data_IF_879314157639
#
_entry.id   IF_879314157639
#
_cell.length_a   1.000
_cell.length_b   1.000
_cell.length_c   1.000
_cell.angle_alpha   90.00
_cell.angle_beta   90.00
_cell.angle_gamma   90.00
#
_symmetry.space_group_name_H-M   'P 1'
#
loop_
_entity.id
_entity.type
_entity.pdbx_description
1 polymer ?
#
# COMPACT_ATOMS: atom_id res chain seq x y z
N UNK A 1 -14.18 -13.67 5.89
CA UNK A 1 -13.61 -12.43 5.51
C UNK A 1 -13.53 -11.44 6.85
N UNK A 2 -12.79 -11.08 7.75
CA UNK A 2 -12.36 -10.24 8.80
C UNK A 2 -12.73 -8.60 8.15
N UNK A 3 -13.41 -7.65 9.01
CA UNK A 3 -13.61 -6.40 8.61
C UNK A 3 -13.11 -5.40 9.45
N UNK A 4 -12.32 -4.22 9.38
CA UNK A 4 -12.14 -3.27 9.83
C UNK A 4 -12.70 -1.73 9.74
N UNK A 5 -13.17 -1.06 10.53
CA UNK A 5 -13.67 0.43 9.90
C UNK A 5 -12.18 1.26 9.51
N UNK A 6 -12.53 1.68 8.35
CA UNK A 6 -11.53 2.86 8.07
C UNK A 6 -11.28 4.09 8.39
N UNK A 7 -10.34 4.44 9.92
CA UNK A 7 -10.56 5.54 10.62
C UNK A 7 -11.81 5.55 11.07
N UNK A 8 -11.91 7.04 11.16
CA UNK A 8 -13.37 7.65 11.60
C UNK A 8 -14.98 7.57 10.53
N UNK A 9 -14.42 7.06 9.16
CA UNK A 9 -15.56 6.99 8.86
C UNK A 9 -16.42 5.70 8.81
N UNK A 10 -17.68 5.92 7.79
CA UNK A 10 -18.48 4.70 7.92
C UNK A 10 -18.55 3.34 7.04
N UNK A 11 -17.12 3.73 6.26
CA UNK A 11 -16.76 2.26 5.66
C UNK A 11 -15.98 1.29 6.27
N UNK A 12 -16.56 -0.06 5.79
CA UNK A 12 -15.85 -1.13 6.65
C UNK A 12 -14.79 -1.94 5.51
N UNK A 13 -13.79 -1.77 5.84
CA UNK A 13 -12.68 -2.30 4.83
C UNK A 13 -12.51 -3.72 5.31
N UNK A 14 -12.34 -4.86 4.27
CA UNK A 14 -11.67 -6.40 4.59
C UNK A 14 -10.45 -5.81 5.10
N UNK A 15 -9.97 -6.91 6.18
CA UNK A 15 -8.72 -6.97 6.71
C UNK A 15 -7.91 -7.33 5.66
N UNK A 16 -7.77 -8.19 4.85
CA UNK A 16 -7.08 -8.50 3.73
C UNK A 16 -7.74 -7.69 2.51
N UNK A 17 -6.63 -6.70 1.66
CA UNK A 17 -7.36 -5.78 0.85
C UNK A 17 -6.66 -6.57 -0.68
N UNK A 18 -7.06 -6.13 -2.07
CA UNK A 18 -6.50 -6.82 -3.11
C UNK A 18 -5.20 -5.94 -3.45
N UNK A 19 -4.32 -5.74 -3.80
CA UNK A 19 -3.38 -4.77 -4.24
C UNK A 19 -3.27 -4.99 -5.75
N UNK A 20 -3.22 -4.02 -6.85
CA UNK A 20 -3.14 -4.69 -7.84
C UNK A 20 -2.16 -4.07 -8.98
N UNK A 21 -0.90 -3.61 -8.29
CA UNK A 21 -0.23 -3.28 -9.35
C UNK A 21 0.37 -3.78 -10.27
N UNK A 22 0.69 -5.22 -10.39
CA UNK A 22 0.54 -6.01 -11.23
C UNK A 22 0.37 -6.33 -12.86
N UNK A 23 -0.83 -5.85 -12.71
CA UNK A 23 -2.13 -5.60 -13.67
C UNK A 23 -1.64 -4.87 -15.26
N UNK A 24 -1.16 -5.14 -16.36
CA UNK A 24 -0.79 -4.40 -17.26
C UNK A 24 0.47 -4.69 -17.72
N UNK A 25 1.07 -5.34 -17.03
CA UNK A 25 2.70 -5.71 -17.07
C UNK A 25 3.19 -7.45 -16.74
N UNK A 26 2.82 -7.57 -15.46
CA UNK A 26 3.23 -8.82 -15.26
C UNK A 26 1.78 -9.76 -15.31
N UNK A 27 0.20 -9.27 -15.53
CA UNK A 27 -0.71 -9.81 -15.74
C UNK A 27 -1.18 -9.36 -16.24
N UNK A 28 -2.29 -10.28 -17.18
CA UNK A 28 -3.14 -9.48 -18.43
C UNK A 28 -4.56 -9.10 -17.71
N UNK A 29 -5.41 -8.58 -18.50
CA UNK A 29 -6.49 -8.33 -18.25
C UNK A 29 -7.64 -9.27 -17.51
N UNK A 30 -7.51 -10.34 -18.45
CA UNK A 30 -8.13 -11.82 -17.91
C UNK A 30 -7.62 -12.11 -16.68
N UNK A 31 -6.63 -12.06 -15.96
CA UNK A 31 -5.50 -12.53 -14.93
C UNK A 31 -5.98 -11.57 -13.86
N UNK A 32 -6.41 -10.44 -14.20
CA UNK A 32 -6.94 -9.09 -13.29
C UNK A 32 -8.41 -9.63 -13.15
N UNK A 33 -9.09 -9.74 -13.87
CA UNK A 33 -10.43 -9.98 -13.47
C UNK A 33 -10.46 -11.38 -13.06
N UNK A 34 -9.89 -12.10 -13.21
CA UNK A 34 -10.38 -13.68 -12.39
C UNK A 34 -9.74 -13.40 -10.85
N UNK A 35 -9.06 -12.67 -10.39
CA UNK A 35 -8.39 -12.15 -9.20
C UNK A 35 -9.44 -11.08 -8.56
N UNK A 36 -9.88 -10.53 -9.34
CA UNK A 36 -11.04 -9.78 -8.74
C UNK A 36 -12.37 -10.56 -8.40
N UNK A 37 -12.59 -11.32 -9.33
CA UNK A 37 -13.89 -11.89 -9.27
C UNK A 37 -13.37 -13.01 -7.80
N UNK A 38 -12.69 -13.60 -8.13
CA UNK A 38 -11.91 -14.46 -6.57
C UNK A 38 -12.00 -13.43 -5.17
N UNK A 39 -11.38 -12.47 -5.21
CA UNK A 39 -11.21 -11.75 -3.87
C UNK A 39 -12.26 -11.41 -3.46
N UNK A 40 -13.55 -11.18 -4.91
CA UNK A 40 -15.23 -10.63 -4.17
C UNK A 40 -15.42 -11.68 -3.60
N UNK A 41 -16.10 -13.16 -3.93
CA UNK A 41 -16.11 -14.23 -3.84
C UNK A 41 -15.58 -14.73 -2.35
N UNK A 42 -14.11 -14.23 -1.83
CA UNK A 42 -13.39 -14.77 -0.70
C UNK A 42 -14.12 -13.26 0.79
N UNK A 43 -14.74 -12.73 0.00
CA UNK A 43 -15.35 -11.38 0.77
C UNK A 43 -14.08 -10.01 1.03
N UNK A 44 -13.61 -10.07 0.15
CA UNK A 44 -12.60 -8.97 -0.09
C UNK A 44 -13.26 -7.95 -1.08
N UNK A 45 -13.47 -6.79 -0.01
CA UNK A 45 -14.13 -5.14 -0.42
C UNK A 45 -13.30 -4.18 -0.47
N UNK A 46 -12.21 -4.15 -0.35
CA UNK A 46 -10.63 -3.03 -0.32
C UNK A 46 -10.35 -3.57 -1.54
N UNK A 47 -9.64 -2.65 -2.63
CA UNK A 47 -9.10 -2.78 -3.87
C UNK A 47 -8.71 -1.36 -3.86
N UNK A 48 -7.17 -1.65 -3.73
CA UNK A 48 -5.61 -0.56 -3.91
C UNK A 48 -5.40 -0.75 -5.49
N UNK A 49 -5.70 0.47 -5.79
CA UNK A 49 -4.48 0.87 -7.26
C UNK A 49 -3.72 2.10 -7.34
N UNK A 50 -3.65 2.81 -8.37
CA UNK A 50 -2.79 3.91 -8.62
C UNK A 50 -2.73 4.31 -10.22
N UNK A 51 -2.67 5.11 -10.27
CA UNK A 51 -2.67 6.58 -11.90
C UNK A 51 -1.11 6.04 -12.45
N UNK A 52 -0.59 5.45 -11.23
CA UNK A 52 0.73 5.54 -11.88
C UNK A 52 1.28 3.75 -12.37
N UNK A 53 0.06 2.75 -12.11
CA UNK A 53 0.07 1.80 -12.29
C UNK A 53 0.12 1.04 -13.33
N UNK A 54 0.42 0.24 -14.45
CA UNK A 54 1.55 -1.17 -14.04
C UNK A 54 2.81 -0.79 -13.35
N UNK A 55 3.65 -1.72 -12.20
CA UNK A 55 4.72 -1.94 -11.93
C UNK A 55 5.63 -2.73 -12.45
N UNK A 56 6.66 -2.48 -12.40
CA UNK A 56 7.48 -1.22 -12.83
C UNK A 56 7.43 -0.03 -14.01
N UNK A 57 6.88 1.23 -13.55
CA UNK A 57 5.90 1.88 -13.83
C UNK A 57 7.06 2.73 -15.06
N UNK A 58 6.23 2.73 -16.34
CA UNK A 58 6.91 3.19 -17.87
C UNK A 58 6.06 3.98 -18.02
N UNK A 59 6.24 4.75 -19.36
CA UNK A 59 5.57 5.62 -20.12
C UNK A 59 4.56 4.69 -21.08
N UNK A 60 4.24 3.45 -21.52
CA UNK A 60 3.34 2.75 -21.48
C UNK A 60 2.61 1.98 -20.86
N UNK A 61 2.97 1.88 -19.31
CA UNK A 61 1.72 1.14 -19.10
C UNK A 61 1.19 1.99 -17.79
N UNK A 62 1.32 2.98 -17.83
CA UNK A 62 0.35 4.26 -17.21
C UNK A 62 -1.03 3.96 -17.42
N UNK A 63 -1.25 4.03 -16.04
CA UNK A 63 -2.71 3.97 -16.15
C UNK A 63 -3.64 2.55 -16.49
N UNK A 64 -2.37 1.37 -16.97
CA UNK A 64 -3.29 0.12 -17.37
C UNK A 64 -3.82 0.05 -16.29
N UNK A 65 -3.89 -0.52 -15.03
CA UNK A 65 -4.10 -1.07 -14.18
C UNK A 65 -5.53 -0.58 -13.48
N UNK A 66 -5.75 0.94 -13.77
CA UNK A 66 -6.74 1.57 -13.65
C UNK A 66 -7.93 1.49 -14.93
N UNK A 67 -7.35 1.25 -15.81
CA UNK A 67 -8.33 0.84 -17.12
C UNK A 67 -8.54 -0.53 -16.86
N UNK A 68 -7.61 -1.72 -16.68
CA UNK A 68 -8.39 -3.03 -16.17
C UNK A 68 -9.12 -2.93 -15.32
N UNK A 69 -9.10 -2.28 -14.48
CA UNK A 69 -10.25 -2.30 -13.18
C UNK A 69 -11.54 -1.88 -13.59
N UNK A 70 -11.48 -0.64 -14.43
CA UNK A 70 -13.03 0.03 -15.10
C UNK A 70 -13.05 -0.91 -15.98
N UNK A 71 -12.41 -1.35 -16.89
CA UNK A 71 -13.42 -2.53 -17.83
C UNK A 71 -14.31 -3.67 -16.61
N UNK A 72 -13.39 -3.81 -15.76
CA UNK A 72 -14.21 -5.08 -14.80
C UNK A 72 -15.36 -4.36 -14.01
N UNK A 73 -15.34 -3.62 -13.86
CA UNK A 73 -16.50 -2.80 -13.48
C UNK A 73 -17.46 -2.32 -14.31
N UNK A 74 -16.81 -1.94 -15.40
CA UNK A 74 -18.32 -1.65 -16.38
C UNK A 74 -18.46 -3.53 -16.97
N UNK A 75 -18.07 -4.20 -16.71
CA UNK A 75 -18.52 -5.82 -17.30
C UNK A 75 -19.49 -6.00 -16.02
N UNK A 76 -19.06 -5.98 -15.26
CA UNK A 76 -20.22 -6.62 -13.87
C UNK A 76 -21.00 -5.74 -13.24
N UNK A 77 -20.95 -4.28 -13.65
CA UNK A 77 -21.71 -3.68 -12.90
C UNK A 77 -21.88 -3.69 -11.43
N UNK A 78 -20.56 -3.99 -10.72
CA UNK A 78 -20.20 -4.31 -9.33
C UNK A 78 -19.67 -3.67 -8.61
N UNK A 79 -19.60 -2.14 -9.34
CA UNK A 79 -19.08 -1.13 -8.58
C UNK A 79 -19.28 -0.74 -6.94
N UNK A 80 -20.33 -0.67 -6.64
CA UNK A 80 -20.67 -0.61 -5.26
C UNK A 80 -20.38 -1.75 -4.36
N UNK A 81 -19.72 -2.85 -4.44
CA UNK A 81 -19.53 -3.61 -3.69
C UNK A 81 -18.24 -4.05 -3.39
N UNK A 82 -17.48 -2.56 -3.94
CA UNK A 82 -15.93 -2.69 -3.93
C UNK A 82 -15.36 -0.87 -3.21
N UNK A 83 -14.92 -1.21 -2.28
CA UNK A 83 -14.26 0.02 -1.58
C UNK A 83 -12.93 -0.05 -2.26
N UNK A 84 -13.24 0.92 -2.99
CA UNK A 84 -11.42 1.38 -3.90
C UNK A 84 -10.74 2.48 -3.88
N UNK A 85 -9.78 2.44 -3.61
CA UNK A 85 -8.89 3.28 -3.27
C UNK A 85 -7.90 3.59 -4.77
N UNK A 86 -7.79 4.59 -4.80
CA UNK A 86 -6.54 5.20 -5.50
C UNK A 86 -5.71 6.39 -5.41
N UNK A 87 -4.57 6.66 -6.00
CA UNK A 87 -3.36 7.49 -5.29
C UNK A 87 -3.25 8.49 -6.56
N UNK A 88 -2.52 10.01 -6.74
CA UNK A 88 -1.93 10.28 -7.35
C UNK A 88 -0.24 10.63 -6.62
N UNK A 89 0.55 9.87 -8.18
CA UNK A 89 2.16 10.06 -7.85
C UNK A 89 2.38 11.61 -7.30
N UNK A 90 3.61 11.01 -6.98
CA UNK A 90 4.69 12.57 -5.92
C UNK A 90 5.88 12.81 -7.34
N UNK A 91 6.59 13.53 -6.98
CA UNK A 91 7.25 13.99 -7.93
C UNK A 91 8.27 13.03 -8.26
N UNK A 92 9.06 13.03 -9.68
CA UNK A 92 10.14 12.03 -9.60
C UNK A 92 9.94 11.26 -11.11
N UNK A 93 8.98 10.85 -11.63
CA UNK A 93 8.25 10.53 -12.87
C UNK A 93 8.09 11.50 -14.56
N UNK A 94 9.04 10.95 -15.31
CA UNK A 94 9.45 12.00 -16.48
C UNK A 94 7.85 11.88 -17.31
N UNK A 95 7.26 10.74 -17.21
CA UNK A 95 6.08 10.88 -18.52
C UNK A 95 4.96 11.29 -17.76
N UNK A 96 4.84 11.73 -15.92
CA UNK A 96 4.00 11.46 -15.28
C UNK A 96 3.73 13.09 -15.52
N UNK A 97 2.49 13.87 -16.34
CA UNK A 97 2.60 15.07 -16.59
C UNK A 97 3.69 15.73 -17.07
N UNK A 98 4.61 15.57 -18.15
CA UNK A 98 5.54 15.68 -18.98
C UNK A 98 6.56 16.01 -17.28
N UNK A 99 6.65 15.71 -16.36
CA UNK A 99 7.31 15.43 -15.36
C UNK A 99 6.95 16.71 -14.37
N UNK A 100 5.96 17.11 -14.50
CA UNK A 100 5.45 18.04 -13.57
C UNK A 100 4.76 17.56 -12.79
N UNK A 101 4.99 16.06 -12.48
CA UNK A 101 3.73 15.31 -11.37
C UNK A 101 4.16 15.88 -9.90
N UNK A 102 3.54 16.52 -9.15
CA UNK A 102 3.52 16.57 -7.72
C UNK A 102 2.37 17.27 -6.97
N UNK A 103 2.54 17.49 -5.61
CA UNK A 103 1.52 17.31 -5.07
C UNK A 103 0.92 18.88 -4.77
N UNK A 104 0.12 19.32 -5.62
CA UNK A 104 -0.32 20.61 -5.94
C UNK A 104 -1.88 20.65 -5.96
N UNK A 105 -2.65 21.42 -6.48
CA UNK A 105 -4.01 22.07 -6.79
C UNK A 105 -4.10 21.27 -7.96
N UNK A 106 -3.38 22.06 -9.20
CA UNK A 106 -3.44 21.33 -10.45
C UNK A 106 -3.58 20.34 -10.67
N UNK A 107 -2.25 19.27 -10.05
CA UNK A 107 -2.11 18.05 -10.37
C UNK A 107 -2.86 17.24 -9.87
N UNK A 108 -3.47 17.80 -8.76
CA UNK A 108 -4.94 16.60 -7.81
C UNK A 108 -5.83 16.74 -9.02
N UNK A 109 -6.66 17.54 -9.27
CA UNK A 109 -7.52 18.18 -9.98
C UNK A 109 -7.64 17.33 -11.37
N UNK A 110 -6.83 17.28 -11.70
CA UNK A 110 -6.18 16.95 -13.33
C UNK A 110 -6.36 15.21 -12.96
N UNK A 111 -5.25 14.59 -12.24
CA UNK A 111 -4.94 13.17 -11.77
C UNK A 111 -6.21 12.51 -11.68
N UNK A 112 -7.13 13.40 -10.36
CA UNK A 112 -8.35 12.45 -10.00
C UNK A 112 -9.18 12.13 -11.24
N UNK A 113 -9.69 13.09 -12.07
CA UNK A 113 -10.32 13.55 -13.52
C UNK A 113 -9.76 12.60 -14.11
N UNK A 114 -8.79 12.24 -14.45
CA UNK A 114 -7.79 10.65 -15.35
C UNK A 114 -8.40 9.99 -14.69
N UNK A 115 -8.19 9.34 -13.32
CA UNK A 115 -7.92 8.24 -12.54
C UNK A 115 -9.68 7.49 -13.18
N UNK A 116 -10.78 8.49 -12.79
CA UNK A 116 -11.69 8.11 -13.26
C UNK A 116 -12.61 7.89 -14.26
N UNK A 117 -11.65 8.61 -15.23
CA UNK A 117 -12.22 8.15 -16.59
C UNK A 117 -11.69 6.57 -16.77
N UNK A 118 -10.57 6.47 -16.74
CA UNK A 118 -10.19 5.07 -16.77
C UNK A 118 -10.61 3.59 -15.77
N UNK A 119 -11.21 4.48 -14.84
CA UNK A 119 -12.09 3.25 -13.68
C UNK A 119 -13.06 3.70 -14.58
N UNK A 120 -13.80 3.90 -14.91
CA UNK A 120 -15.01 4.16 -15.74
C UNK A 120 -16.16 4.46 -14.26
N UNK A 121 -15.94 5.26 -13.69
CA UNK A 121 -16.51 5.30 -12.31
C UNK A 121 -16.78 6.79 -11.81
N UNK A 122 -17.78 7.39 -11.22
CA UNK A 122 -17.81 8.57 -10.87
C UNK A 122 -17.13 9.03 -9.62
N UNK A 123 -16.56 7.61 -9.10
CA UNK A 123 -16.37 8.79 -7.28
C UNK A 123 -15.38 7.78 -7.04
N UNK A 124 -14.29 7.51 -6.46
CA UNK A 124 -13.62 6.95 -5.62
C UNK A 124 -13.65 6.95 -4.31
N UNK A 125 -13.69 5.69 -3.62
CA UNK A 125 -13.70 5.37 -1.85
C UNK A 125 -12.65 6.33 -0.62
N UNK A 126 -11.44 6.08 -1.34
CA UNK A 126 -10.17 6.69 -0.71
C UNK A 126 -9.34 7.11 -1.97
N UNK A 127 -9.14 8.31 -1.65
CA UNK A 127 -7.94 8.91 -2.56
C UNK A 127 -6.80 9.49 -2.04
N UNK A 128 -5.36 8.70 -2.20
CA UNK A 128 -4.49 8.92 -1.19
C UNK A 128 -3.69 9.45 -1.98
N UNK A 129 -2.18 10.34 -1.30
CA UNK A 129 -1.22 11.13 -1.95
C UNK A 129 -0.24 10.09 -1.90
N UNK A 130 0.00 9.83 -2.70
CA UNK A 130 1.13 8.29 -3.01
C UNK A 130 2.39 8.44 -2.17
N UNK A 131 3.28 9.75 -2.36
CA UNK A 131 4.37 10.38 -1.82
C UNK A 131 4.50 11.42 -1.65
N UNK A 132 5.48 12.03 -0.70
CA UNK A 132 5.17 13.32 -0.39
C UNK A 132 6.42 14.38 -1.38
N UNK A 133 5.71 15.59 -1.78
CA UNK A 133 6.70 16.93 -2.34
C UNK A 133 8.08 16.33 -2.05
N UNK A 134 8.07 16.77 -0.38
CA UNK A 134 9.36 16.73 0.29
C UNK A 134 10.67 16.05 0.32
N UNK A 135 10.20 14.23 -0.71
CA UNK A 135 10.87 13.22 -0.23
C UNK A 135 9.71 12.58 1.55
N UNK A 136 10.46 11.33 1.81
CA UNK A 136 10.50 10.55 2.94
C UNK A 136 11.18 9.53 2.93
N UNK A 137 11.83 8.45 4.27
CA UNK A 137 12.11 7.89 4.45
C UNK A 137 12.26 6.41 3.82
N UNK A 138 10.77 6.13 3.60
CA UNK A 138 10.50 5.36 2.52
C UNK A 138 11.18 4.85 1.44
N UNK A 139 11.10 3.72 0.84
CA UNK A 139 11.99 3.13 -0.73
C UNK A 139 13.61 3.34 -0.13
N UNK A 140 13.86 3.09 0.88
CA UNK A 140 15.25 2.83 1.33
C UNK A 140 16.03 4.08 1.52
N UNK A 141 15.20 4.80 2.11
CA UNK A 141 15.79 6.55 1.88
C UNK A 141 16.27 6.45 3.45
N UNK A 142 15.74 5.25 4.80
CA UNK A 142 15.80 5.56 5.96
C UNK A 142 16.80 5.96 6.82
N UNK A 143 18.24 5.65 5.93
CA UNK A 143 19.20 5.41 6.66
C UNK A 143 20.32 7.03 7.24
N UNK A 144 19.43 7.89 5.95
CA UNK A 144 20.36 9.06 6.12
C UNK A 144 19.02 10.30 5.93
N UNK A 145 17.96 9.91 6.11
CA UNK A 145 16.73 10.92 5.87
C UNK A 145 17.24 12.16 7.17
N UNK A 146 17.12 13.19 6.32
CA UNK A 146 17.50 14.93 6.53
C UNK A 146 16.56 15.63 5.80
N UNK A 147 15.18 15.36 5.47
CA UNK A 147 14.97 16.46 4.83
C UNK A 147 14.82 18.50 5.18
N UNK A 148 15.47 18.84 3.95
CA UNK A 148 15.91 20.33 4.25
C UNK A 148 14.61 20.81 3.62
N UNK A 149 13.57 20.96 4.30
CA UNK A 149 12.50 21.71 4.35
C UNK A 149 12.02 22.57 4.82
N UNK A 150 11.82 24.19 3.96
CA UNK A 150 10.78 25.07 4.65
C UNK A 150 9.63 24.84 5.37
N UNK A 151 9.71 24.37 6.37
CA UNK A 151 8.21 24.00 7.36
C UNK A 151 6.92 25.00 7.22
N UNK A 152 7.26 26.48 7.03
CA UNK A 152 6.20 27.48 6.86
C UNK A 152 5.57 27.41 5.24
N UNK A 153 6.64 26.84 4.37
CA UNK A 153 6.24 26.56 2.64
C UNK A 153 5.42 24.77 3.33
N UNK A 154 5.88 23.87 3.96
CA UNK A 154 5.22 22.92 3.54
C UNK A 154 3.57 22.91 4.34
N UNK A 155 3.67 23.73 5.53
CA UNK A 155 2.26 24.11 6.14
C UNK A 155 1.35 24.61 5.00
N UNK A 156 1.88 25.30 4.43
CA UNK A 156 1.32 26.11 3.03
C UNK A 156 0.35 25.29 2.60
N UNK A 157 1.26 24.37 1.75
CA UNK A 157 1.24 23.72 0.81
C UNK A 157 -0.02 22.41 1.36
N UNK A 158 0.42 21.82 2.61
CA UNK A 158 -0.87 20.95 3.38
C UNK A 158 -2.17 21.91 3.53
N UNK A 159 -2.20 22.90 3.74
CA UNK A 159 -3.67 23.70 3.71
C UNK A 159 -4.18 23.45 2.13
N UNK A 160 -3.04 23.71 1.05
CA UNK A 160 -3.47 23.91 0.01
C UNK A 160 -4.26 22.59 -0.64
N UNK A 161 -3.52 21.45 -0.31
CA UNK A 161 -3.91 20.21 -0.49
C UNK A 161 -4.86 19.85 0.05
N UNK A 162 -4.82 20.03 1.19
CA UNK A 162 -6.40 19.61 1.63
C UNK A 162 -7.68 20.64 1.34
N UNK A 163 -7.39 21.61 1.30
CA UNK A 163 -7.90 22.48 0.65
C UNK A 163 -9.13 21.93 -0.50
N UNK A 164 -8.38 21.65 -1.39
CA UNK A 164 -8.52 20.82 -3.23
C UNK A 164 -8.88 19.34 -2.88
N UNK A 165 -8.22 18.71 -1.76
CA UNK A 165 -9.41 17.32 -1.55
C UNK A 165 -10.63 17.58 -1.30
N UNK A 166 -10.99 18.77 -0.20
CA UNK A 166 -12.08 19.00 0.36
C UNK A 166 -12.98 19.77 -1.10
N UNK A 167 -12.49 19.90 -2.04
CA UNK A 167 -13.04 20.67 -3.03
C UNK A 167 -13.74 19.32 -4.03
N UNK A 168 -13.17 18.35 -3.92
CA UNK A 168 -13.00 16.97 -4.57
C UNK A 168 -14.38 16.18 -3.87
N UNK A 169 -13.82 16.12 -2.62
CA UNK A 169 -15.13 15.40 -1.43
C UNK A 169 -16.72 16.26 -2.17
N UNK A 170 -16.59 17.55 -2.18
CA UNK A 170 -17.89 18.82 -2.25
C UNK A 170 -18.47 18.41 -3.46
N UNK A 171 -17.20 18.02 -4.68
CA UNK A 171 -17.88 17.63 -5.91
C UNK A 171 -18.18 15.85 -5.99
N UNK A 172 -17.91 15.33 -4.94
CA UNK A 172 -18.59 13.50 -4.99
C UNK A 172 -17.60 12.61 -5.76
N UNK A 173 -16.16 13.49 -6.39
CA UNK A 173 -15.62 12.69 -6.96
C UNK A 173 -14.84 12.00 -5.76
N UNK A 174 -14.28 11.82 -4.63
CA UNK A 174 -13.47 10.82 -3.68
C UNK A 174 -14.32 11.35 -2.41
N UNK A 175 -14.38 9.87 -1.10
CA UNK A 175 -15.51 10.31 -0.51
C UNK A 175 -14.45 10.10 0.48
N UNK A 176 -13.02 10.19 0.79
CA UNK A 176 -12.11 10.21 1.76
C UNK A 176 -10.60 10.29 1.22
N UNK A 177 -9.78 10.98 2.46
CA UNK A 177 -8.43 10.50 1.50
C UNK A 177 -7.50 9.80 2.68
N UNK A 178 -6.23 9.98 2.00
CA UNK A 178 -4.92 8.91 2.62
C UNK A 178 -3.71 9.27 2.63
N UNK A 179 -2.82 9.27 3.44
CA UNK A 179 -1.55 9.27 2.77
C UNK A 179 -0.61 7.99 2.50
N UNK A 180 0.83 7.86 1.96
CA UNK A 180 1.39 7.14 1.30
C UNK A 180 2.73 7.40 1.60
N UNK A 181 3.50 6.32 1.97
CA UNK A 181 4.95 6.93 2.38
C UNK A 181 5.65 7.70 3.23
N UNK A 182 4.73 7.71 4.15
CA UNK A 182 4.86 9.09 5.00
C UNK A 182 5.30 8.63 6.16
N UNK A 183 6.07 10.21 7.09
CA UNK A 183 6.64 9.73 8.43
C UNK A 183 5.34 10.97 9.25
N UNK A 184 5.40 9.62 10.97
CA UNK A 184 4.93 10.71 11.67
C UNK A 184 4.43 12.04 11.59
N UNK A 185 5.88 12.69 11.74
CA UNK A 185 5.68 14.25 11.82
C UNK A 185 4.71 15.09 10.75
N UNK A 186 4.57 14.46 9.44
CA UNK A 186 3.89 15.01 8.68
C UNK A 186 2.28 14.19 8.64
N UNK A 187 2.31 13.42 9.41
CA UNK A 187 0.78 12.78 9.40
C UNK A 187 0.19 13.58 10.47
N UNK A 188 1.09 13.68 11.72
CA UNK A 188 0.70 14.89 12.82
C UNK A 188 0.32 16.16 12.05
N UNK A 189 1.09 16.72 11.72
CA UNK A 189 0.42 18.17 10.67
C UNK A 189 -0.39 17.86 9.85
N UNK A 190 -1.08 17.14 9.01
CA UNK A 190 -2.11 17.43 8.48
C UNK A 190 -3.87 16.62 9.20
N UNK A 191 -3.08 16.19 10.18
CA UNK A 191 -4.65 15.81 11.09
C UNK A 191 -4.80 17.35 11.89
N UNK A 192 -3.39 17.82 12.40
CA UNK A 192 -3.52 19.54 13.00
C UNK A 192 -4.05 20.35 12.48
N UNK A 193 -4.01 20.46 10.78
CA UNK A 193 -3.97 21.56 10.19
C UNK A 193 -5.71 20.64 9.48
N UNK A 194 -6.13 19.95 9.36
CA UNK A 194 -7.39 19.14 8.99
C UNK A 194 -8.21 19.78 10.22
N UNK A 195 -8.03 19.67 11.34
CA UNK A 195 -9.02 19.97 12.65
C UNK A 195 -9.17 21.71 12.80
N UNK A 196 -7.72 22.21 12.79
CA UNK A 196 -7.71 23.67 13.07
C UNK A 196 -8.02 24.40 11.80
N UNK A 197 -8.68 24.07 10.63
CA UNK A 197 -8.60 24.68 9.56
C UNK A 197 -10.32 23.79 9.11
N UNK A 198 -11.21 23.01 9.70
CA UNK A 198 -12.38 22.87 9.42
C UNK A 198 -12.56 22.04 7.77
N UNK A 199 -10.96 21.34 7.57
CA UNK A 199 -10.58 20.71 6.31
C UNK A 199 -10.97 19.12 7.09
N UNK A 200 -10.73 18.52 5.33
CA UNK A 200 -11.66 16.73 5.56
C UNK A 200 -9.89 16.31 6.09
N UNK A 201 -10.46 15.12 7.25
CA UNK A 201 -9.58 14.47 8.04
C UNK A 201 -8.70 13.35 6.98
N UNK A 202 -7.23 12.92 7.24
CA UNK A 202 -6.70 11.77 6.49
C UNK A 202 -7.15 10.35 7.49
N UNK A 203 -7.79 9.68 7.28
CA UNK A 203 -8.36 8.48 7.34
C UNK A 203 -7.18 7.47 7.50
N UNK A 204 -6.44 7.43 6.93
CA UNK A 204 -5.33 6.14 6.77
C UNK A 204 -3.88 6.50 6.51
N UNK A 205 -2.74 5.61 6.32
CA UNK A 205 -1.48 5.32 5.96
C UNK A 205 -1.52 4.54 5.28
N UNK A 206 -0.56 4.50 4.08
CA UNK A 206 -0.28 3.34 3.53
C UNK A 206 0.95 3.19 3.38
N UNK A 207 1.88 2.61 4.09
CA UNK A 207 3.17 2.56 4.62
C UNK A 207 3.78 1.01 4.31
N UNK A 208 5.19 0.64 4.07
CA UNK A 208 5.93 -0.74 3.93
C UNK A 208 5.44 -0.94 5.44
N UNK A 209 5.01 -2.67 5.28
CA UNK A 209 5.14 -3.17 6.91
C UNK A 209 5.63 -4.40 6.40
N UNK A 210 5.99 -5.50 7.44
CA UNK A 210 5.85 -6.62 6.69
C UNK A 210 6.76 -7.23 8.14
N UNK A 211 6.92 -8.68 8.31
CA UNK A 211 8.24 -9.04 9.24
C UNK A 211 9.52 -8.50 9.00
N UNK A 212 10.11 -8.36 8.02
CA UNK A 212 11.74 -7.44 7.34
C UNK A 212 11.35 -5.92 7.56
N UNK A 213 9.79 -5.11 7.52
CA UNK A 213 10.15 -3.83 7.41
C UNK A 213 9.00 -3.22 8.55
N UNK A 214 9.70 -2.92 9.71
CA UNK A 214 8.87 -2.64 11.07
C UNK A 214 9.18 -1.25 11.27
N UNK A 215 9.67 -0.32 10.40
CA UNK A 215 9.49 1.37 10.58
C UNK A 215 8.44 2.13 11.08
N UNK A 216 7.31 1.37 10.74
CA UNK A 216 5.92 2.19 11.04
C UNK A 216 5.87 2.16 12.75
N UNK A 217 6.89 0.83 13.50
CA UNK A 217 6.06 0.92 15.28
C UNK A 217 6.33 1.69 15.49
N UNK A 218 7.91 2.13 15.73
CA UNK A 218 8.19 2.96 16.81
C UNK A 218 7.42 4.36 16.76
N UNK A 219 6.63 5.37 16.05
CA UNK A 219 5.98 6.79 15.74
C UNK A 219 5.08 6.56 15.28
N UNK A 220 4.60 6.00 13.55
CA UNK A 220 3.35 6.10 12.97
C UNK A 220 2.45 5.33 13.81
N UNK A 221 2.44 3.84 14.46
CA UNK A 221 1.59 3.01 15.56
C UNK A 221 1.34 3.77 16.84
N UNK A 222 1.35 4.36 16.95
CA UNK A 222 1.25 5.69 18.25
C UNK A 222 -0.05 6.76 17.58
N UNK A 223 0.55 7.42 16.54
CA UNK A 223 -0.37 7.74 15.70
C UNK A 223 -1.50 6.79 15.27
N UNK A 224 -1.47 5.84 14.76
CA UNK A 224 -2.44 5.12 13.85
C UNK A 224 -3.47 4.62 15.04
N UNK A 225 -3.15 4.49 16.43
CA UNK A 225 -4.14 4.02 17.74
C UNK A 225 -4.32 5.25 18.20
N UNK A 226 -3.47 6.40 18.53
CA UNK A 226 -4.64 7.24 19.19
C UNK A 226 -5.66 8.61 17.79
N UNK A 227 -4.78 8.21 16.83
CA UNK A 227 -5.70 9.68 15.57
C UNK A 227 -6.49 9.16 15.06
N UNK A 228 -6.65 7.25 15.12
CA UNK A 228 -7.68 6.61 14.12
C UNK A 228 -7.46 6.71 12.50
N UNK A 229 -5.99 6.79 12.81
CA UNK A 229 -5.42 6.66 11.36
C UNK A 229 -4.74 5.91 10.93
N UNK A 230 -5.66 4.44 10.37
CA UNK A 230 -4.73 3.18 11.04
C UNK A 230 -3.94 2.72 9.33
N UNK A 231 -2.63 2.00 9.43
CA UNK A 231 -1.92 1.48 8.46
C UNK A 231 -3.15 0.27 7.72
N UNK A 232 -2.87 1.01 6.17
CA UNK A 232 -3.12 0.09 4.89
C UNK A 232 -1.51 -0.77 4.82
N UNK A 233 -1.30 -1.58 5.08
CA UNK A 233 0.32 -2.26 4.55
C UNK A 233 0.44 -2.71 3.39
N UNK A 234 1.65 -2.30 2.76
CA UNK A 234 1.84 -2.89 1.45
C UNK A 234 3.38 -3.64 1.85
N UNK A 235 3.39 -4.13 0.58
CA UNK A 235 4.22 -5.21 0.68
C UNK A 235 4.70 -5.93 1.64
N UNK A 236 3.30 -6.84 2.39
CA UNK A 236 3.45 -7.82 3.44
C UNK A 236 4.72 -8.97 3.10
N UNK A 237 4.67 -9.20 2.44
CA UNK A 237 5.76 -10.18 1.71
C UNK A 237 6.99 -10.07 0.98
N UNK A 238 7.25 -8.85 1.59
CA UNK A 238 8.43 -7.80 0.67
C UNK A 238 9.01 -8.35 -0.13
N UNK A 239 8.05 -7.35 -1.33
CA UNK A 239 8.29 -7.99 -2.98
C UNK A 239 7.52 -9.40 -3.28
N UNK A 240 8.06 -10.44 -2.33
CA UNK A 240 7.44 -11.91 -2.60
C UNK A 240 8.88 -12.40 -1.82
N UNK A 241 10.18 -11.92 -1.56
CA UNK A 241 11.43 -12.24 -0.83
C UNK A 241 11.32 -13.10 0.63
N UNK A 242 10.02 -12.91 1.61
CA UNK A 242 10.54 -13.65 2.41
C UNK A 242 9.88 -15.67 1.70
N UNK A 243 9.23 -15.69 0.74
CA UNK A 243 8.90 -16.99 0.52
C UNK A 243 10.36 -17.34 0.40
N UNK A 244 11.63 -16.86 0.26
CA UNK A 244 12.94 -17.54 -0.25
C UNK A 244 13.03 -17.71 -1.51
N UNK A 245 12.31 -17.49 -2.40
CA UNK A 245 12.28 -17.75 -4.06
C UNK A 245 13.32 -16.93 -4.90
N UNK A 246 14.52 -15.78 -3.64
CA UNK A 246 15.47 -14.92 -4.22
C UNK A 246 16.73 -15.68 -3.45
N UNK A 247 16.96 -16.28 -2.58
CA UNK A 247 17.95 -17.22 -1.47
C UNK A 247 19.19 -17.47 -2.66
N UNK A 248 20.40 -17.77 -2.08
CA UNK A 248 21.20 -18.20 -2.84
C UNK A 248 21.53 -17.08 -4.35
N UNK A 249 21.15 -15.90 -4.47
CA UNK A 249 21.20 -15.83 -5.18
C UNK A 249 20.50 -15.70 -6.66
N UNK A 250 19.49 -16.78 -6.08
CA UNK A 250 18.15 -17.13 -7.39
C UNK A 250 17.46 -15.97 -8.01
N UNK A 251 17.12 -15.45 -9.08
CA UNK A 251 16.43 -14.57 -9.95
C UNK A 251 15.01 -15.61 -10.87
N UNK A 252 13.95 -16.21 -10.53
CA UNK A 252 13.36 -16.79 -10.93
C UNK A 252 12.64 -16.28 -12.36
N UNK A 253 12.60 -16.94 -13.36
CA UNK A 253 11.81 -16.40 -14.63
C UNK A 253 10.62 -15.63 -14.10
N UNK A 254 10.38 -14.65 -14.76
CA UNK A 254 8.97 -14.06 -14.64
C UNK A 254 8.65 -13.60 -12.97
N UNK A 255 9.71 -13.64 -12.18
CA UNK A 255 9.27 -12.94 -10.97
C UNK A 255 9.68 -11.41 -11.11
N UNK A 256 9.21 -10.88 -9.93
CA UNK A 256 9.54 -9.30 -9.79
C UNK A 256 10.89 -8.59 -10.05
N UNK A 257 11.83 -9.35 -9.25
CA UNK A 257 13.38 -9.02 -9.64
C UNK A 257 13.58 -9.47 -10.73
N UNK A 258 13.13 -10.27 -11.61
CA UNK A 258 13.90 -10.56 -12.88
C UNK A 258 12.82 -9.37 -13.79
N UNK A 259 12.18 -8.38 -13.86
CA UNK A 259 11.53 -7.70 -14.49
C UNK A 259 11.57 -6.33 -14.27
N UNK A 260 11.95 -6.22 -12.63
CA UNK A 260 12.25 -4.71 -12.14
C UNK A 260 13.66 -4.27 -11.95
N UNK A 261 14.29 -3.38 -13.35
CA UNK A 261 15.75 -3.05 -12.99
C UNK A 261 16.37 -2.15 -12.20
N UNK A 262 14.98 -1.43 -11.96
CA UNK A 262 15.86 -0.75 -10.32
C UNK A 262 16.51 -1.20 -9.46
N UNK A 263 17.14 -0.61 -9.21
CA UNK A 263 18.27 -0.63 -7.84
C UNK A 263 16.79 -1.37 -6.57
N UNK A 264 17.14 -2.66 -6.37
CA UNK A 264 16.73 -3.15 -4.64
C UNK A 264 17.11 -2.76 -3.66
N UNK A 265 16.94 -2.24 -2.86
CA UNK A 265 17.31 -1.88 -1.64
C UNK A 265 17.14 -2.87 -0.67
N UNK A 266 16.40 -3.86 -0.43
CA UNK A 266 16.29 -4.95 0.02
C UNK A 266 17.11 -5.94 -0.30
N UNK A 267 18.02 -6.04 -1.13
CA UNK A 267 18.76 -7.17 -1.27
C UNK A 267 20.57 -7.56 -0.36
N UNK A 268 20.21 -7.75 0.51
CA UNK A 268 21.37 -7.78 1.30
C UNK A 268 21.42 -9.44 2.05
N UNK A 269 22.80 -9.70 2.43
CA UNK A 269 23.39 -10.79 2.85
C UNK A 269 22.44 -11.26 4.29
N UNK A 270 22.01 -9.60 4.98
CA UNK A 270 21.29 -9.34 6.75
C UNK A 270 20.11 -10.37 5.84
N UNK A 271 19.26 -9.21 5.15
CA UNK A 271 18.29 -9.60 4.82
C UNK A 271 18.09 -11.39 4.72
N UNK A 272 18.85 -12.10 3.32
CA UNK A 272 18.96 -13.48 3.49
C UNK A 272 19.22 -14.00 4.43
N UNK A 273 19.87 -13.58 5.21
CA UNK A 273 20.09 -14.41 6.77
C UNK A 273 18.27 -14.26 7.73
N UNK A 274 18.18 -13.22 7.46
CA UNK A 274 16.54 -13.11 8.13
C UNK A 274 15.50 -13.77 7.72
N UNK A 275 15.41 -13.91 6.31
CA UNK A 275 14.76 -14.52 5.26
C UNK A 275 15.08 -16.09 5.96
N UNK A 276 16.04 -16.76 5.92
CA UNK A 276 16.09 -18.11 6.32
C UNK A 276 15.65 -18.42 7.79
N UNK A 277 15.73 -17.57 8.70
CA UNK A 277 15.68 -17.79 10.23
C UNK A 277 14.28 -17.47 10.53
N UNK A 278 13.29 -16.45 9.18
CA UNK A 278 12.18 -16.94 9.72
C UNK A 278 11.30 -18.17 8.30
N UNK A 279 11.74 -18.39 7.68
CA UNK A 279 11.27 -19.80 6.76
C UNK A 279 11.70 -20.76 8.12
N UNK A 280 12.52 -20.53 8.40
CA UNK A 280 12.99 -21.86 9.10
C UNK A 280 12.16 -22.12 10.25
N UNK A 281 11.86 -20.73 11.48
CA UNK A 281 10.25 -20.82 12.58
C UNK A 281 9.33 -21.16 11.89
N UNK A 282 9.01 -21.19 10.77
CA UNK A 282 7.42 -21.45 10.04
C UNK A 282 7.40 -22.82 10.45
N UNK A 283 8.95 -23.73 9.77
CA UNK A 283 8.50 -24.90 9.34
C UNK A 283 8.52 -25.42 10.76
N UNK A 284 8.98 -25.23 12.05
CA UNK A 284 9.35 -25.88 13.11
C UNK A 284 7.93 -25.61 13.70
N UNK A 285 6.55 -24.53 13.18
CA UNK A 285 5.55 -24.59 13.45
C UNK A 285 4.38 -25.38 12.68
N UNK A 286 4.89 -25.98 11.48
CA UNK A 286 4.57 -26.35 10.35
C UNK A 286 3.65 -25.34 9.97
N UNK A 287 4.07 -24.03 9.46
CA UNK A 287 3.27 -23.37 8.48
C UNK A 287 3.95 -23.27 7.03
N UNK A 288 3.31 -22.51 6.47
CA UNK A 288 3.68 -21.59 5.14
C UNK A 288 4.62 -20.00 5.67
N UNK A 289 5.59 -19.88 5.28
CA UNK A 289 6.21 -18.10 5.89
C UNK A 289 5.36 -17.19 4.66
N UNK A 290 4.93 -17.69 3.98
CA UNK A 290 4.06 -16.45 3.76
C UNK A 290 3.03 -15.48 4.30
N UNK A 291 2.17 -17.22 4.44
CA UNK A 291 1.22 -17.35 5.29
C UNK A 291 1.35 -16.85 6.72
N UNK A 292 2.39 -17.31 7.18
CA UNK A 292 2.64 -16.88 8.77
C UNK A 292 2.80 -15.14 9.02
N UNK A 293 3.68 -14.26 7.33
CA UNK A 293 3.85 -12.95 7.16
C UNK A 293 3.08 -12.12 7.36
N UNK A 294 1.62 -12.92 6.71
CA UNK A 294 0.69 -12.24 6.02
C UNK A 294 -0.33 -12.57 7.31
N UNK A 295 -0.46 -13.25 8.31
CA UNK A 295 -0.94 -13.75 9.75
C UNK A 295 -0.55 -12.83 10.74
N UNK A 296 0.76 -12.73 11.01
CA UNK A 296 1.98 -11.39 11.46
C UNK A 296 1.34 -9.82 11.48
N UNK A 297 0.68 -9.17 10.23
CA UNK A 297 0.98 -8.18 9.81
C UNK A 297 -0.64 -8.11 10.13
N UNK A 298 -1.79 -8.97 9.92
CA UNK A 298 -3.00 -9.15 9.94
C UNK A 298 -3.50 -8.47 11.72
N UNK A 299 -2.52 -9.43 12.49
CA UNK A 299 -2.29 -9.10 13.82
C UNK A 299 -1.98 -7.77 14.61
N UNK A 300 -1.91 -6.94 13.59
CA UNK A 300 -1.27 -5.88 14.31
C UNK A 300 -1.97 -4.60 14.68
N UNK A 301 -2.42 -4.16 16.07
CA UNK A 301 -3.74 -3.52 16.42
C UNK A 301 -3.62 -1.98 15.42
N UNK A 302 -2.66 -1.54 14.99
CA UNK A 302 -2.54 -0.30 14.07
C UNK A 302 -2.57 -0.71 12.48
N UNK A 303 -3.42 -2.13 11.85
CA UNK A 303 -3.23 -2.65 10.44
C UNK A 303 -5.02 -2.68 10.47
N UNK A 304 -5.62 -1.28 9.69
CA UNK A 304 -6.64 -1.68 9.39
C UNK A 304 -6.86 -2.59 8.01
N UNK A 305 -5.84 -3.04 7.01
CA UNK A 305 -5.94 -3.63 5.93
C UNK A 305 -4.55 -3.84 5.73
N UNK A 306 -4.00 -5.41 5.03
CA UNK A 306 -3.27 -5.65 4.63
C UNK A 306 -3.25 -5.84 3.13
N UNK A 307 -2.42 -5.00 2.19
CA UNK A 307 -2.68 -4.91 0.73
C UNK A 307 -1.41 -6.11 0.09
N UNK A 308 -2.62 -7.47 -0.21
CA UNK A 308 -1.56 -8.50 -0.64
C UNK A 308 -1.16 -8.67 -2.32
N UNK A 309 -0.72 -8.60 -2.59
CA UNK A 309 -0.11 -9.10 -4.47
C UNK A 309 0.01 -10.36 -4.74
N UNK A 310 -0.39 -10.79 -5.55
CA UNK A 310 -0.25 -12.17 -6.48
C UNK A 310 0.22 -12.01 -7.90
N UNK A 311 0.60 -12.96 -8.59
CA UNK A 311 0.91 -13.30 -9.91
C UNK A 311 0.28 -14.29 -10.78
N UNK A 312 -0.71 -15.12 -9.81
CA UNK A 312 -1.18 -16.35 -10.15
C UNK A 312 -2.47 -16.46 -9.04
N UNK A 313 -2.88 -17.24 -9.31
CA UNK A 313 -4.15 -17.72 -8.47
C UNK A 313 -3.68 -18.69 -7.41
N UNK A 314 -2.99 -19.36 -7.33
CA UNK A 314 -1.90 -20.29 -6.63
C UNK A 314 -1.58 -18.93 -5.17
N UNK A 315 -0.49 -18.23 -5.78
CA UNK A 315 -0.50 -17.08 -4.39
C UNK A 315 -1.67 -16.40 -4.04
N UNK A 316 -2.63 -16.45 -4.51
CA UNK A 316 -3.68 -15.35 -4.13
C UNK A 316 -4.08 -16.46 -3.39
N UNK A 317 -4.80 -17.50 -3.26
CA UNK A 317 -5.87 -18.43 -2.88
C UNK A 317 -4.69 -18.63 -1.24
N UNK A 318 -3.46 -18.83 -1.59
CA UNK A 318 -2.68 -19.04 -0.64
C UNK A 318 -2.85 -17.64 0.41
N UNK A 319 -2.15 -16.83 -0.18
CA UNK A 319 -2.34 -15.23 0.55
C UNK A 319 -3.51 -15.00 1.58
N UNK A 320 -4.64 -14.99 0.55
CA UNK A 320 -6.17 -15.26 1.00
C UNK A 320 -6.34 -15.98 2.77
N UNK A 321 -6.22 -17.53 2.42
CA UNK A 321 -5.93 -18.38 3.58
C UNK A 321 -5.32 -17.65 4.80
N UNK A 322 -4.36 -17.00 4.77
CA UNK A 322 -3.70 -16.37 5.76
C UNK A 322 -4.77 -15.90 7.10
N UNK A 323 -6.12 -15.39 6.57
CA UNK A 323 -6.76 -15.05 7.79
C UNK A 323 -7.28 -15.71 8.36
N UNK A 324 -7.47 -17.18 8.03
CA UNK A 324 -7.72 -18.06 9.11
C UNK A 324 -7.00 -18.69 9.78
N UNK A 325 -5.27 -18.29 9.74
CA UNK A 325 -4.52 -18.49 10.91
C UNK A 325 -4.59 -17.30 12.19
N UNK A 326 -4.21 -18.37 13.17
CA UNK A 326 -4.16 -17.16 14.88
C UNK A 326 -2.37 -17.33 15.71
N UNK A 327 -1.79 -16.66 15.07
CA UNK A 327 -0.38 -16.72 15.73
C UNK A 327 -0.62 -16.99 17.15
N UNK A 328 -0.03 -17.88 17.53
CA UNK A 328 0.19 -17.86 18.89
C UNK A 328 1.06 -16.86 20.01
N UNK A 329 0.85 -16.53 21.20
CA UNK A 329 1.78 -15.91 22.22
C UNK A 329 3.10 -16.65 22.25
N UNK A 330 3.38 -18.00 21.85
CA UNK A 330 4.88 -18.71 21.44
C UNK A 330 4.86 -18.12 20.53
N UNK A 331 4.58 -18.04 19.51
CA UNK A 331 4.71 -17.68 18.02
C UNK A 331 5.54 -16.45 17.91
N UNK A 332 4.47 -15.75 18.30
CA UNK A 332 4.73 -13.95 18.04
C UNK A 332 5.60 -13.75 18.97
N UNK A 333 6.20 -14.44 20.35
CA UNK A 333 7.66 -14.20 21.20
C UNK A 333 8.71 -14.47 20.14
N UNK A 334 8.72 -15.43 19.39
CA UNK A 334 9.79 -16.47 18.66
C UNK A 334 10.01 -15.37 17.70
N UNK A 335 8.89 -14.97 16.92
CA UNK A 335 9.03 -13.34 15.92
C UNK A 335 9.86 -11.71 16.24
N UNK A 336 9.50 -11.95 17.39
CA UNK A 336 10.02 -10.37 18.33
C UNK A 336 11.29 -11.37 18.69
N UNK A 337 11.65 -12.25 19.28
CA UNK A 337 13.06 -12.71 19.05
C UNK A 337 14.36 -12.47 17.92
N UNK A 338 13.39 -13.14 16.58
CA UNK A 338 14.48 -12.93 15.12
C UNK A 338 14.20 -10.95 14.88
N UNK A 339 13.19 -10.34 15.15
CA UNK A 339 13.05 -8.95 14.77
C UNK A 339 13.92 -8.46 15.87
N UNK A 340 14.53 -8.84 17.21
CA UNK A 340 15.82 -8.02 17.53
C UNK A 340 16.67 -8.77 17.00
N UNK A 341 17.74 -9.51 16.65
CA UNK A 341 18.34 -10.23 15.79
C UNK A 341 18.69 -9.76 14.29
N UNK A 342 17.35 -9.67 13.79
CA UNK A 342 17.43 -8.86 12.63
C UNK A 342 16.75 -7.31 12.55
N UNK A 343 17.27 -6.35 13.60
CA UNK A 343 16.45 -5.24 13.61
C UNK A 343 15.70 -4.42 12.22
N UNK A 344 16.89 -4.32 11.32
CA UNK A 344 16.52 -3.53 10.41
C UNK A 344 17.41 -4.53 9.04
N UNK A 345 16.78 -5.19 8.53
CA UNK A 345 17.71 -6.21 7.53
C UNK A 345 18.30 -5.12 6.36
N UNK A 346 17.40 -4.31 5.65
CA UNK A 346 17.73 -3.63 4.60
C UNK A 346 17.33 -1.93 5.17
#
# INVERSE_FOLDING_TARGET
>A
MKYKQLGRTDLLISLIGLGTMTWGRQNTQAEGFQQMDYALEQGINFFDTAEMYAIPPTAETYGSTETIIGNWFARNKNRQQVILASKIAGPGLPWIRDGHSVIDKNNIMAAVDSSLRRLQTDYIDLYQLHWPNRGSYHFGEIWQYAPQANKQALEKNFIEVLETLNELIIAGKIRHIGLSNETAWATSKYLELSEKHSLPRIVSMQNEYSLLCRHFEPDLSEIALQEDCGLLAWSPLTRGMISGKYLNGAVPAGSRLSLDMRREHRLSPQTDAAIEAYIKLAKEHQLDVCQMALAFVNQQAFVSSTLIGATNMQQLKSNIDAIKLDLSDELLSEINALRRRYPMPF
#
